data_IF_493366328578
#
_entry.id   IF_493366328578
#
_cell.length_a   1.000
_cell.length_b   1.000
_cell.length_c   1.000
_cell.angle_alpha   90.00
_cell.angle_beta   90.00
_cell.angle_gamma   90.00
#
_symmetry.space_group_name_H-M   'P 1'
#
loop_
_entity.id
_entity.type
_entity.pdbx_description
1 polymer ?
#
# COMPACT_ATOMS: atom_id res chain seq x y z
N UNK A 1 0.92 -14.74 9.68
CA UNK A 1 1.74 -13.90 8.93
C UNK A 1 1.43 -14.27 7.83
N UNK A 2 0.94 -15.20 7.21
CA UNK A 2 0.54 -15.29 5.91
C UNK A 2 -0.19 -13.85 5.09
N UNK A 3 -1.26 -13.53 5.65
CA UNK A 3 -2.36 -12.99 5.66
C UNK A 3 -1.57 -11.17 5.52
N UNK A 4 -0.78 -10.95 6.19
CA UNK A 4 0.03 -9.88 6.62
C UNK A 4 1.08 -9.27 5.39
N UNK A 5 1.87 -10.63 4.83
CA UNK A 5 2.50 -10.50 4.11
C UNK A 5 1.83 -10.14 2.74
N UNK A 6 0.79 -11.12 2.34
CA UNK A 6 0.18 -10.93 1.35
C UNK A 6 -0.60 -9.44 1.04
N UNK A 7 -1.52 -8.57 2.51
CA UNK A 7 -1.48 -7.43 2.19
C UNK A 7 -0.56 -6.62 1.64
N UNK A 8 0.64 -6.52 2.21
CA UNK A 8 1.41 -5.38 2.17
C UNK A 8 2.23 -5.52 0.62
N UNK A 9 2.06 -6.97 0.07
CA UNK A 9 2.26 -6.68 -1.54
C UNK A 9 1.36 -6.66 -2.25
N UNK A 10 0.25 -6.47 -1.73
CA UNK A 10 -1.21 -5.76 -2.87
C UNK A 10 -1.03 -4.54 -2.74
N UNK A 11 -0.74 -3.72 -1.53
CA UNK A 11 -0.55 -2.55 -1.48
C UNK A 11 0.82 -2.17 -1.88
N UNK A 12 1.35 -2.47 -1.86
CA UNK A 12 2.90 -2.59 -2.51
C UNK A 12 2.87 -2.19 -4.14
N UNK A 13 2.07 -2.98 -4.59
CA UNK A 13 1.67 -3.18 -6.29
C UNK A 13 0.88 -1.83 -6.60
N UNK A 14 -0.41 -1.38 -5.30
CA UNK A 14 -1.42 -0.49 -5.81
C UNK A 14 -0.58 1.04 -5.67
N UNK A 15 0.35 1.14 -4.63
CA UNK A 15 1.56 2.00 -4.79
C UNK A 15 2.25 2.51 -5.78
N UNK A 16 2.79 1.44 -5.93
CA UNK A 16 3.63 1.56 -7.63
C UNK A 16 2.73 1.71 -8.63
N UNK A 17 1.59 0.97 -9.12
CA UNK A 17 0.92 1.68 -9.77
C UNK A 17 0.08 3.08 -9.89
N UNK A 18 0.34 3.50 -8.72
CA UNK A 18 0.09 4.57 -8.64
C UNK A 18 0.84 6.25 -8.89
N UNK A 19 2.87 5.60 -8.81
CA UNK A 19 3.53 6.35 -9.05
C UNK A 19 3.76 6.20 -11.00
N UNK A 20 3.24 4.79 -11.34
CA UNK A 20 3.29 5.17 -13.08
C UNK A 20 2.33 6.18 -13.23
N UNK A 21 1.45 6.45 -12.47
CA UNK A 21 -0.08 7.45 -13.17
C UNK A 21 0.62 8.63 -12.92
N UNK A 22 0.98 9.09 -11.51
CA UNK A 22 1.85 10.74 -11.35
C UNK A 22 3.13 10.84 -11.97
N UNK A 23 3.83 10.14 -12.23
CA UNK A 23 4.88 10.41 -13.34
C UNK A 23 4.40 10.09 -14.63
N UNK A 24 3.46 9.90 -15.47
CA UNK A 24 2.85 9.95 -16.72
C UNK A 24 2.02 11.63 -16.74
N UNK A 25 1.07 11.47 -15.52
CA UNK A 25 0.55 12.86 -15.21
C UNK A 25 0.76 13.93 -15.45
N UNK A 26 2.32 14.37 -14.56
CA UNK A 26 3.19 15.36 -14.53
C UNK A 26 4.02 15.61 -15.79
N UNK A 27 4.02 14.78 -16.64
CA UNK A 27 4.64 15.21 -17.87
C UNK A 27 3.53 15.90 -18.76
N UNK A 28 1.88 16.12 -18.47
CA UNK A 28 0.80 16.51 -19.27
C UNK A 28 0.43 17.88 -19.04
N UNK A 29 -0.21 18.45 -19.86
CA UNK A 29 -1.08 19.68 -19.80
C UNK A 29 -2.53 19.75 -18.37
N UNK A 30 -1.64 20.89 -17.54
CA UNK A 30 -2.54 21.13 -16.07
C UNK A 30 -3.98 21.29 -16.43
N UNK A 31 -4.66 21.41 -17.14
CA UNK A 31 -5.71 21.82 -17.84
C UNK A 31 -6.64 20.58 -18.24
N UNK A 32 -5.81 19.76 -18.78
CA UNK A 32 -6.44 18.55 -19.42
C UNK A 32 -6.87 17.98 -18.70
N UNK A 33 -8.34 18.00 -19.33
CA UNK A 33 -9.43 16.81 -18.45
C UNK A 33 -9.13 15.48 -18.38
N UNK A 34 -9.48 15.27 -16.62
CA UNK A 34 -9.16 13.77 -16.38
C UNK A 34 -10.27 13.26 -15.44
N UNK A 35 -10.57 11.95 -16.13
CA UNK A 35 -11.89 11.35 -15.16
C UNK A 35 -11.36 10.00 -14.63
N UNK A 36 -11.97 10.11 -13.08
CA UNK A 36 -11.90 8.76 -12.29
C UNK A 36 -12.69 7.88 -12.22
N UNK A 37 -12.58 6.68 -12.35
CA UNK A 37 -13.93 5.96 -11.91
C UNK A 37 -13.97 6.17 -10.30
N UNK A 38 -15.08 5.96 -9.61
CA UNK A 38 -15.98 6.29 -8.44
C UNK A 38 -16.75 5.38 -8.18
N UNK A 39 -17.08 4.60 -7.43
CA UNK A 39 -18.41 3.54 -7.61
C UNK A 39 -18.74 3.22 -8.72
N UNK A 40 -18.28 3.10 -9.76
CA UNK A 40 -19.12 2.91 -11.07
C UNK A 40 -19.56 4.29 -11.84
N UNK A 41 -19.11 5.27 -11.14
CA UNK A 41 -19.45 6.25 -12.18
C UNK A 41 -18.04 7.03 -12.35
N UNK A 42 -18.03 7.39 -13.60
CA UNK A 42 -16.98 8.89 -13.75
C UNK A 42 -17.18 10.03 -13.42
N UNK A 43 -16.21 10.57 -12.70
CA UNK A 43 -15.89 12.04 -12.60
C UNK A 43 -15.11 12.84 -13.55
N UNK A 44 -15.49 14.05 -14.00
CA UNK A 44 -14.73 14.53 -14.93
C UNK A 44 -13.88 15.47 -13.74
N UNK A 45 -13.07 15.83 -13.89
CA UNK A 45 -11.60 16.57 -12.95
C UNK A 45 -10.46 17.22 -14.67
N UNK A 46 -9.55 17.87 -13.51
CA UNK A 46 -8.60 17.70 -14.49
C UNK A 46 -7.27 17.68 -13.95
N UNK A 47 -6.04 17.43 -14.73
CA UNK A 47 -4.72 16.83 -14.30
C UNK A 47 -4.41 17.60 -12.90
N UNK A 48 -4.68 19.35 -12.92
CA UNK A 48 -3.83 19.94 -11.92
C UNK A 48 -4.84 19.53 -10.28
N UNK A 49 -6.09 19.90 -10.54
CA UNK A 49 -6.78 19.06 -9.38
C UNK A 49 -6.51 17.31 -9.11
N UNK A 50 -6.31 16.40 -9.84
CA UNK A 50 -6.10 15.21 -9.54
C UNK A 50 -4.65 14.72 -9.23
N UNK A 51 -3.52 15.53 -9.44
CA UNK A 51 -2.11 15.34 -8.79
C UNK A 51 -2.20 15.05 -7.31
N UNK A 52 -3.09 16.32 -6.40
CA UNK A 52 -2.71 16.28 -5.17
C UNK A 52 -3.81 15.04 -4.34
N UNK A 53 -4.52 14.58 -5.42
CA UNK A 53 -5.22 13.35 -4.28
C UNK A 53 -4.82 12.38 -5.09
N UNK A 54 -4.07 12.25 -6.29
CA UNK A 54 -3.04 10.57 -6.43
C UNK A 54 -1.87 10.58 -5.31
N UNK A 55 -1.48 11.99 -5.35
CA UNK A 55 -0.20 12.03 -3.74
C UNK A 55 -0.48 11.87 -2.47
N UNK A 56 -1.75 11.87 -2.05
CA UNK A 56 -2.42 12.10 -1.08
C UNK A 56 -3.09 9.83 -0.90
N UNK A 57 -3.52 9.30 -1.57
CA UNK A 57 -3.29 8.54 -1.93
C UNK A 57 -2.40 7.33 -1.59
N UNK A 58 -1.27 7.86 -2.10
CA UNK A 58 -0.06 7.30 -2.23
C UNK A 58 0.53 7.06 -0.86
N UNK A 59 0.16 8.38 -0.41
CA UNK A 59 0.62 8.66 0.82
C UNK A 59 0.11 8.25 2.09
N UNK A 60 -1.10 7.77 2.02
CA UNK A 60 -1.40 7.04 2.60
C UNK A 60 -0.92 5.51 2.07
N UNK A 61 -1.24 5.16 0.78
CA UNK A 61 -0.56 3.69 1.19
C UNK A 61 1.00 3.49 1.41
N UNK A 62 1.43 4.09 1.38
CA UNK A 62 3.24 4.02 1.96
C UNK A 62 2.87 3.89 3.38
N UNK A 63 2.14 4.97 4.38
CA UNK A 63 1.97 4.97 5.45
C UNK A 63 1.04 3.28 6.35
N UNK A 64 0.04 2.71 5.26
CA UNK A 64 -0.41 1.68 5.59
C UNK A 64 0.46 0.44 5.32
N UNK A 65 1.43 0.65 4.28
CA UNK A 65 2.21 -0.57 4.32
C UNK A 65 3.36 -0.54 4.96
N UNK A 66 3.67 0.72 5.93
CA UNK A 66 4.79 1.00 7.10
C UNK A 66 4.41 0.14 8.27
N UNK A 67 2.89 0.33 8.75
CA UNK A 67 1.99 0.27 9.79
C UNK A 67 1.90 -1.53 9.82
N UNK A 68 2.08 -2.06 8.55
CA UNK A 68 1.54 -3.35 8.26
C UNK A 68 2.91 -4.27 8.32
N UNK A 69 4.80 -3.81 8.03
CA UNK A 69 5.30 -3.99 8.17
C UNK A 69 6.01 -4.17 9.71
N UNK A 70 5.83 -3.02 10.11
CA UNK A 70 5.98 -3.01 11.89
C UNK A 70 5.19 -4.24 12.39
N UNK A 71 3.55 -4.32 12.08
CA UNK A 71 3.34 -5.58 12.86
C UNK A 71 3.50 -6.79 12.84
N UNK A 72 4.00 -7.25 11.41
CA UNK A 72 4.40 -8.44 10.51
C UNK A 72 5.74 -8.72 11.78
N UNK A 73 6.51 -7.73 12.13
CA UNK A 73 7.51 -7.87 12.44
C UNK A 73 7.54 -8.24 13.96
N UNK A 74 6.90 -7.55 14.97
CA UNK A 74 6.01 -7.73 16.43
C UNK A 74 5.54 -8.79 16.18
N UNK A 75 4.57 -9.18 15.27
CA UNK A 75 4.15 -10.62 15.81
C UNK A 75 4.94 -12.03 15.52
N UNK A 76 6.31 -11.54 14.63
CA UNK A 76 6.86 -12.73 14.20
C UNK A 76 7.86 -12.45 15.86
N UNK A 77 8.43 -11.44 16.38
CA UNK A 77 9.14 -11.50 17.55
C UNK A 77 8.51 -12.09 18.59
N UNK A 78 6.99 -11.68 18.88
CA UNK A 78 6.31 -12.44 20.23
C UNK A 78 5.84 -13.87 20.10
N UNK A 79 5.67 -14.19 18.76
CA UNK A 79 6.54 -15.74 18.62
C UNK A 79 7.40 -16.76 18.70
N UNK A 80 8.35 -15.76 18.65
CA UNK A 80 9.69 -16.52 18.89
C UNK A 80 9.95 -16.04 20.73
N UNK A 81 9.38 -15.11 20.86
CA UNK A 81 9.40 -15.16 22.48
C UNK A 81 8.57 -16.33 23.47
N UNK A 82 7.40 -16.14 22.91
CA UNK A 82 6.46 -17.33 23.39
C UNK A 82 7.11 -18.73 22.71
N UNK A 83 7.54 -19.10 22.09
CA UNK A 83 8.19 -20.46 21.78
C UNK A 83 9.41 -20.62 22.71
N UNK A 84 10.44 -19.96 22.96
CA UNK A 84 11.62 -19.61 24.17
C UNK A 84 10.65 -19.97 25.67
N UNK A 85 9.80 -19.30 25.97
CA UNK A 85 8.98 -19.17 26.99
C UNK A 85 8.55 -20.64 27.52
N UNK A 86 8.21 -21.44 26.00
CA UNK A 86 7.11 -22.43 26.76
C UNK A 86 8.38 -23.68 26.15
N UNK A 87 9.16 -23.39 25.80
CA UNK A 87 9.90 -24.50 25.68
C UNK A 87 9.96 -25.80 24.17
N UNK A 88 9.14 -24.75 23.84
CA UNK A 88 8.70 -25.77 22.31
C UNK A 88 9.72 -25.91 21.24
N UNK A 89 10.23 -27.04 21.14
CA UNK A 89 11.36 -27.60 20.26
C UNK A 89 10.26 -27.95 18.83
N UNK A 90 10.72 -27.70 17.65
CA UNK A 90 10.73 -27.90 16.21
C UNK A 90 10.84 -28.93 15.76
N UNK A 91 10.38 -30.36 15.99
CA UNK A 91 10.69 -31.64 15.68
C UNK A 91 10.46 -31.78 14.15
N UNK A 92 11.62 -31.47 13.04
CA UNK A 92 11.57 -31.81 11.98
C UNK A 92 11.14 -33.26 11.46
N UNK A 93 9.96 -33.75 10.72
CA UNK A 93 10.04 -35.26 10.62
C UNK A 93 10.57 -34.80 8.93
#
# INVERSE_FOLDING_TARGET
MENLQAKIIELGNDKDEHEVVLATLNGTDSSRKCYRMIGGALVETNVKSTIPVLETKKGNLVNSISTLKAELVKTAEEFEKWKKDNKIQVVRQ
#
